data_IF_091175004456
#
_entry.id   IF_091175004456
#
_cell.length_a   1.000
_cell.length_b   1.000
_cell.length_c   1.000
_cell.angle_alpha   90.00
_cell.angle_beta   90.00
_cell.angle_gamma   90.00
#
_symmetry.space_group_name_H-M   'P 1'
#
loop_
_entity.id
_entity.type
_entity.pdbx_description
1 polymer ?
#
# COMPACT_ATOMS: atom_id res chain seq x y z
N UNK A 1 -26.73 5.68 -0.73
CA UNK A 1 -25.87 5.93 -1.64
C UNK A 1 -24.06 6.59 -1.39
N UNK A 2 -23.74 5.70 -0.32
CA UNK A 2 -22.70 6.10 0.43
C UNK A 2 -21.36 4.91 0.79
N UNK A 3 -21.77 4.04 0.65
CA UNK A 3 -20.56 2.69 0.10
C UNK A 3 -19.67 3.25 -1.39
N UNK A 4 -20.21 3.63 -2.70
CA UNK A 4 -18.97 3.78 -3.37
C UNK A 4 -18.21 4.76 -3.08
N UNK A 5 -18.50 6.16 -2.71
CA UNK A 5 -17.72 7.19 -1.97
C UNK A 5 -16.49 7.24 -1.22
N UNK A 6 -17.03 6.10 -0.72
CA UNK A 6 -15.67 5.84 0.67
C UNK A 6 -14.78 4.74 -0.02
N UNK A 7 -15.06 3.86 -1.07
CA UNK A 7 -14.11 3.19 -2.28
C UNK A 7 -13.48 3.86 -2.66
N UNK A 8 -14.10 5.01 -3.52
CA UNK A 8 -12.68 5.96 -4.09
C UNK A 8 -12.18 6.69 -3.30
N UNK A 9 -12.56 7.62 -2.28
CA UNK A 9 -11.59 7.77 -0.98
C UNK A 9 -10.16 6.75 -0.54
N UNK A 10 -10.68 5.81 -0.11
CA UNK A 10 -9.90 4.81 0.27
C UNK A 10 -9.07 4.32 -1.21
N UNK A 11 -8.97 4.40 -2.30
CA UNK A 11 -8.50 3.93 -3.35
C UNK A 11 -7.61 5.47 -3.69
N UNK A 12 -7.66 6.46 -3.59
CA UNK A 12 -8.00 7.41 -3.35
C UNK A 12 -6.12 7.63 -2.81
N UNK A 13 -6.39 7.65 -1.73
CA UNK A 13 -5.81 7.63 -0.38
C UNK A 13 -4.42 6.59 -0.86
N UNK A 14 -5.04 4.96 -0.69
CA UNK A 14 -4.01 4.41 -1.06
C UNK A 14 -2.67 4.53 -2.56
N UNK A 15 -3.50 4.93 -3.41
CA UNK A 15 -2.40 5.52 -4.49
C UNK A 15 -1.73 6.79 -4.33
N UNK A 16 -2.33 7.71 -3.34
CA UNK A 16 -1.08 8.08 -2.54
C UNK A 16 -0.17 8.13 -1.67
N UNK A 17 -0.40 7.21 -1.06
CA UNK A 17 0.51 6.33 0.00
C UNK A 17 1.55 5.89 -0.57
N UNK A 18 1.09 4.90 -1.78
CA UNK A 18 2.09 4.13 -2.80
C UNK A 18 3.04 5.00 -3.31
N UNK A 19 2.59 6.08 -4.40
CA UNK A 19 3.44 7.16 -4.41
C UNK A 19 4.80 7.49 -3.25
N UNK A 20 3.86 8.44 -2.39
CA UNK A 20 4.97 8.43 -1.20
C UNK A 20 6.12 7.78 -0.82
N UNK A 21 5.75 6.25 -0.96
CA UNK A 21 6.29 5.26 -0.53
C UNK A 21 7.14 4.87 -1.74
N UNK A 22 6.97 5.02 -2.99
CA UNK A 22 7.63 4.79 -4.07
C UNK A 22 8.81 6.13 -4.16
N UNK A 23 8.53 6.86 -3.93
CA UNK A 23 9.73 8.04 -3.57
C UNK A 23 10.49 8.25 -2.34
N UNK A 24 9.87 7.61 -1.30
CA UNK A 24 11.50 7.05 -0.28
C UNK A 24 12.13 5.89 -0.80
N UNK A 25 11.65 4.93 -1.38
CA UNK A 25 12.64 3.78 -1.73
C UNK A 25 13.30 4.35 -2.85
N UNK A 26 13.06 5.04 -3.79
CA UNK A 26 14.03 6.00 -4.46
C UNK A 26 15.25 6.70 -3.87
N UNK A 27 14.67 7.28 -2.96
CA UNK A 27 15.76 8.07 -2.05
C UNK A 27 16.67 7.46 -1.21
N UNK A 28 16.17 6.41 -1.26
CA UNK A 28 16.65 4.77 0.00
C UNK A 28 17.57 4.30 -0.81
N UNK A 29 17.33 3.52 -1.84
CA UNK A 29 18.05 3.40 -2.77
C UNK A 29 19.03 4.29 -3.35
N UNK A 30 19.04 5.32 -3.64
CA UNK A 30 20.35 6.58 -4.14
C UNK A 30 21.16 6.79 -3.10
N UNK A 31 20.57 6.50 -1.87
CA UNK A 31 21.42 6.68 -0.61
C UNK A 31 22.58 5.90 -0.37
N UNK A 32 21.99 4.21 -0.43
CA UNK A 32 22.58 3.13 -0.46
C UNK A 32 23.75 3.22 -1.44
N UNK A 33 23.75 3.64 -3.17
CA UNK A 33 24.85 3.98 -3.43
C UNK A 33 25.59 4.39 -3.94
N UNK A 34 25.31 5.03 -2.25
CA UNK A 34 26.65 6.18 -1.89
C UNK A 34 27.16 5.66 -0.78
N UNK A 35 26.77 4.91 0.03
CA UNK A 35 27.27 4.59 1.14
C UNK A 35 28.75 3.56 1.21
N UNK A 36 29.67 3.97 2.69
CA UNK A 36 30.51 2.52 1.98
C UNK A 36 30.06 1.71 2.89
N UNK A 37 30.29 -0.02 3.19
CA UNK A 37 29.90 -0.73 3.62
C UNK A 37 30.24 -0.49 4.60
N UNK A 38 29.23 -0.99 5.53
CA UNK A 38 29.20 -0.75 7.44
C UNK A 38 27.69 -1.18 7.51
N UNK A 39 27.71 -0.93 9.12
CA UNK A 39 26.47 -0.56 9.92
C UNK A 39 25.72 0.44 9.40
N UNK A 40 25.57 1.86 8.62
CA UNK A 40 24.66 2.17 8.12
C UNK A 40 24.36 1.76 6.16
N UNK A 41 24.72 1.11 6.12
CA UNK A 41 24.25 0.20 4.74
C UNK A 41 23.24 -0.91 4.95
N UNK A 42 23.89 -1.77 6.15
CA UNK A 42 22.95 -2.49 6.72
C UNK A 42 21.51 -2.38 6.95
N UNK A 43 21.56 -1.18 7.68
CA UNK A 43 20.52 -0.66 8.76
C UNK A 43 19.72 0.21 7.16
N UNK A 44 20.26 0.82 6.06
CA UNK A 44 19.12 1.26 5.16
C UNK A 44 19.03 0.02 4.82
N UNK A 45 19.53 -0.93 4.48
CA UNK A 45 19.09 -2.07 3.28
C UNK A 45 17.64 -2.61 3.99
N UNK A 46 17.92 -2.81 5.39
CA UNK A 46 16.42 -3.37 6.00
C UNK A 46 15.68 -2.08 6.26
N UNK A 47 15.99 -0.92 6.42
CA UNK A 47 14.85 0.13 6.04
C UNK A 47 13.94 -0.16 4.70
N UNK A 48 14.84 -0.29 4.04
CA UNK A 48 14.32 -0.20 1.85
C UNK A 48 13.56 -1.79 1.98
N UNK A 49 13.86 -2.37 2.84
CA UNK A 49 13.50 -3.75 2.77
C UNK A 49 11.74 -3.89 3.39
N UNK A 50 11.48 -2.75 4.40
CA UNK A 50 10.27 -3.04 5.17
C UNK A 50 9.69 -1.53 4.26
N UNK A 51 10.04 -0.61 3.81
CA UNK A 51 9.84 0.47 2.92
C UNK A 51 8.98 -0.77 1.59
N UNK A 52 9.47 -1.57 0.66
CA UNK A 52 9.26 -2.33 -0.43
C UNK A 52 7.95 -3.36 0.21
N UNK A 53 8.26 -3.80 1.45
CA UNK A 53 7.03 -4.65 2.17
C UNK A 53 5.28 -3.29 2.50
N UNK A 54 5.90 -2.36 2.97
CA UNK A 54 4.63 -1.80 3.50
C UNK A 54 4.29 -1.03 1.97
N UNK A 55 4.96 -0.91 0.98
CA UNK A 55 4.63 -0.59 -0.60
C UNK A 55 3.46 -1.61 -1.07
N UNK A 56 3.85 -2.64 -0.99
CA UNK A 56 3.09 -3.97 -1.06
C UNK A 56 1.86 -3.62 -0.80
N UNK A 57 1.67 -3.65 0.47
CA UNK A 57 0.52 -3.77 1.36
C UNK A 57 -0.49 -2.92 0.87
N UNK A 58 -0.50 -1.91 0.50
CA UNK A 58 -1.19 -0.57 -0.33
C UNK A 58 -1.88 -0.99 -1.72
N UNK A 59 -1.20 -1.96 -2.46
CA UNK A 59 -1.94 -2.61 -3.29
C UNK A 59 -2.64 -3.21 -3.09
N UNK A 60 -2.24 -4.52 -2.09
CA UNK A 60 -3.58 -5.37 -1.35
C UNK A 60 -4.64 -5.23 -0.78
N UNK A 61 -3.58 -3.64 -0.08
CA UNK A 61 -5.38 -3.08 0.79
C UNK A 61 -6.34 -2.24 0.23
N UNK A 62 -5.94 -1.96 -1.18
CA UNK A 62 -7.01 -1.07 -2.56
C UNK A 62 -7.78 -2.37 -2.42
N UNK A 63 -7.02 -3.12 -2.98
CA UNK A 63 -8.25 -4.51 -4.09
C UNK A 63 -9.25 -5.23 -3.23
N UNK A 64 -8.89 -5.49 -1.91
CA UNK A 64 -9.90 -5.92 -0.49
C UNK A 64 -10.86 -4.99 -0.32
N UNK A 65 -11.19 -3.83 -0.30
CA UNK A 65 -12.03 -2.78 -0.15
C UNK A 65 -12.58 -2.55 -0.88
N UNK A 66 -11.95 -2.46 -2.43
CA UNK A 66 -13.59 -2.83 -3.65
C UNK A 66 -13.75 -4.37 -3.75
N UNK A 67 -12.98 -5.05 -3.43
CA UNK A 67 -13.79 -6.23 -3.05
C UNK A 67 -15.33 -6.78 -1.95
N UNK A 68 -14.78 -6.07 -1.05
CA UNK A 68 -15.74 -6.36 -0.11
C UNK A 68 -17.17 -4.95 -0.23
N UNK A 69 -17.36 -3.48 -1.02
CA UNK A 69 -17.93 -2.86 -0.99
C UNK A 69 -18.60 -2.97 -2.29
N UNK A 70 -18.19 -4.18 -3.36
CA UNK A 70 -18.17 -4.10 -4.63
C UNK A 70 -19.23 -5.32 -4.59
N UNK A 71 -19.45 -7.06 -3.53
CA UNK A 71 -20.31 -7.70 -3.10
C UNK A 71 -21.71 -7.20 -2.49
N UNK A 72 -22.74 -7.02 -3.44
CA UNK A 72 -23.78 -6.77 -2.82
C UNK A 72 -24.12 -7.87 -1.45
N UNK A 73 -25.08 -7.82 -0.42
CA UNK A 73 -25.36 -8.67 0.44
C UNK A 73 -26.46 -9.20 -0.21
N UNK A 74 -26.02 -10.17 -1.23
CA UNK A 74 -27.07 -11.45 -1.67
C UNK A 74 -27.46 -12.42 -1.08
N UNK A 75 -26.68 -12.26 0.72
CA UNK A 75 -27.61 -13.74 1.34
C UNK A 75 -28.42 -13.20 1.77
N UNK A 76 -29.33 -12.00 1.91
CA UNK A 76 -30.21 -11.52 3.56
C UNK A 76 -31.52 -11.84 2.91
N UNK A 77 -31.64 -12.42 1.28
CA UNK A 77 -33.06 -11.99 0.79
C UNK A 77 -33.93 -12.93 0.09
N UNK A 78 -33.20 -14.25 0.16
CA UNK A 78 -34.28 -15.69 -0.26
C UNK A 78 -34.42 -16.88 1.03
N UNK A 79 -35.06 -17.00 2.40
CA UNK A 79 -35.42 -17.91 2.59
C UNK A 79 -36.47 -17.59 3.07
N UNK A 80 -37.58 -17.49 2.47
CA UNK A 80 -39.34 -17.61 2.56
C UNK A 80 -39.67 -19.25 3.14
#
# INVERSE_FOLDING_TARGET
MSAPMIADEVRTASRIHARLLDGFIAMTEQELARLAPGFAEESLLESLERLRAARKSYGTTAGVVVATVTEPVLAASNAA
#
